data_IF_682989676197
#
_entry.id   IF_682989676197
#
_cell.length_a   1.000
_cell.length_b   1.000
_cell.length_c   1.000
_cell.angle_alpha   90.00
_cell.angle_beta   90.00
_cell.angle_gamma   90.00
#
_symmetry.space_group_name_H-M   'P 1'
#
loop_
_entity.id
_entity.type
_entity.pdbx_description
1 polymer ?
#
# COMPACT_ATOMS: atom_id res chain seq x y z
N UNK A 1 18.16 4.29 -37.32
CA UNK A 1 19.72 4.44 -37.61
C UNK A 1 20.35 3.25 -37.63
N UNK A 2 20.69 1.87 -36.89
CA UNK A 2 21.07 1.46 -36.92
C UNK A 2 20.62 -0.15 -37.70
N UNK A 3 19.27 -0.29 -38.03
CA UNK A 3 18.91 -1.51 -39.14
C UNK A 3 19.21 -0.76 -40.52
N UNK A 4 20.39 0.44 -41.01
CA UNK A 4 19.94 0.62 -41.96
C UNK A 4 21.58 0.38 -41.83
N UNK A 5 22.26 0.16 -41.23
CA UNK A 5 23.90 0.06 -41.01
C UNK A 5 24.10 -0.90 -41.26
N UNK A 6 23.35 -1.98 -40.25
CA UNK A 6 23.73 -3.42 -40.53
C UNK A 6 23.33 -4.10 -41.49
N UNK A 7 22.68 -4.00 -42.43
CA UNK A 7 21.88 -4.60 -44.00
C UNK A 7 22.63 -3.50 -44.85
N UNK A 8 23.50 -2.47 -45.10
CA UNK A 8 24.29 -1.45 -45.93
C UNK A 8 26.02 -1.85 -45.87
N UNK A 9 26.34 -2.81 -44.63
CA UNK A 9 27.73 -3.23 -44.41
C UNK A 9 27.75 -4.57 -44.74
N UNK A 10 26.65 -5.49 -44.43
CA UNK A 10 26.93 -6.79 -45.14
C UNK A 10 27.19 -7.08 -46.25
N UNK A 11 26.67 -6.57 -47.54
CA UNK A 11 27.50 -6.64 -49.11
C UNK A 11 28.63 -5.91 -48.85
N UNK A 12 29.24 -5.10 -48.39
CA UNK A 12 30.08 -4.23 -48.79
C UNK A 12 31.46 -4.84 -47.97
N UNK A 13 30.75 -5.42 -46.96
CA UNK A 13 32.29 -5.72 -45.84
C UNK A 13 32.45 -7.65 -46.74
N UNK A 14 31.35 -7.94 -46.87
CA UNK A 14 31.52 -9.54 -47.67
C UNK A 14 32.68 -9.62 -49.18
N UNK A 15 32.45 -8.46 -49.65
CA UNK A 15 33.19 -7.86 -50.98
C UNK A 15 34.33 -7.41 -50.47
N UNK A 16 34.46 -7.18 -49.54
CA UNK A 16 36.08 -7.02 -48.89
C UNK A 16 37.26 -7.31 -48.13
N UNK A 17 36.71 -8.81 -47.76
CA UNK A 17 37.14 -9.98 -47.01
C UNK A 17 37.43 -10.82 -48.13
N UNK A 18 36.36 -10.54 -49.58
CA UNK A 18 36.74 -12.22 -50.15
C UNK A 18 36.44 -13.33 -49.72
N UNK A 19 35.67 -13.79 -48.74
CA UNK A 19 34.62 -14.64 -48.67
C UNK A 19 33.05 -14.80 -49.08
N UNK A 20 33.28 -15.97 -49.96
CA UNK A 20 32.39 -16.84 -51.00
C UNK A 20 31.30 -17.10 -49.64
N UNK A 21 30.27 -16.94 -49.21
CA UNK A 21 29.35 -16.99 -48.49
C UNK A 21 28.32 -17.62 -49.51
N UNK A 22 27.92 -19.02 -49.02
CA UNK A 22 27.44 -19.82 -49.93
C UNK A 22 25.86 -18.96 -49.11
N UNK A 23 24.77 -18.78 -50.55
CA UNK A 23 23.74 -18.44 -50.42
C UNK A 23 22.54 -18.87 -48.79
N UNK A 24 23.18 -19.63 -48.14
CA UNK A 24 22.46 -20.09 -47.11
C UNK A 24 23.06 -19.74 -45.96
N UNK A 25 23.93 -19.25 -45.73
CA UNK A 25 25.03 -18.40 -45.13
C UNK A 25 24.74 -16.97 -44.81
N UNK A 26 24.74 -16.79 -45.87
CA UNK A 26 23.69 -14.81 -46.31
C UNK A 26 22.23 -15.13 -45.69
N UNK A 27 21.60 -15.32 -45.72
CA UNK A 27 19.84 -15.43 -45.35
C UNK A 27 20.25 -15.87 -43.83
N UNK A 28 21.23 -16.84 -42.95
CA UNK A 28 21.27 -16.77 -41.83
C UNK A 28 21.88 -15.77 -41.27
N UNK A 29 22.97 -14.77 -41.93
CA UNK A 29 23.57 -13.79 -41.07
C UNK A 29 22.10 -12.55 -41.59
N UNK A 30 21.38 -12.59 -42.21
CA UNK A 30 20.09 -11.16 -42.43
C UNK A 30 19.19 -11.56 -41.25
N UNK A 31 18.76 -12.88 -41.16
CA UNK A 31 17.65 -13.01 -39.99
C UNK A 31 18.54 -12.63 -38.50
N UNK A 32 20.04 -13.70 -38.00
CA UNK A 32 20.21 -12.86 -36.86
C UNK A 32 20.57 -11.20 -37.16
N UNK A 33 20.70 -10.83 -37.84
CA UNK A 33 21.23 -9.08 -38.35
C UNK A 33 19.72 -8.59 -37.61
N UNK A 34 18.32 -9.20 -38.39
CA UNK A 34 16.82 -8.62 -38.24
C UNK A 34 16.48 -8.99 -36.62
N UNK A 35 17.05 -9.95 -35.98
CA UNK A 35 16.76 -10.42 -34.97
C UNK A 35 17.58 -9.79 -33.96
N UNK A 36 18.77 -9.39 -33.75
CA UNK A 36 20.10 -8.68 -33.05
C UNK A 36 19.39 -7.14 -33.43
N UNK A 37 18.91 -6.56 -34.28
CA UNK A 37 18.17 -5.16 -34.33
C UNK A 37 16.57 -4.72 -33.42
N UNK A 38 15.76 -6.53 -33.58
CA UNK A 38 14.82 -6.25 -32.90
C UNK A 38 15.17 -6.40 -31.04
N UNK A 39 16.23 -7.21 -31.04
CA UNK A 39 16.15 -7.20 -29.75
C UNK A 39 17.25 -6.21 -28.60
N UNK A 40 18.31 -5.20 -30.04
CA UNK A 40 18.65 -3.94 -29.43
C UNK A 40 17.31 -2.80 -29.41
N UNK A 41 16.00 -3.23 -30.79
CA UNK A 41 15.41 -1.84 -30.13
C UNK A 41 14.26 -1.91 -28.82
N UNK A 42 14.10 -3.45 -28.57
CA UNK A 42 13.26 -3.67 -27.65
C UNK A 42 14.59 -2.81 -26.01
N UNK A 43 15.47 -3.90 -26.22
CA UNK A 43 16.73 -3.03 -24.83
C UNK A 43 16.76 -2.21 -24.76
N UNK A 44 16.88 -1.01 -25.52
CA UNK A 44 16.93 0.45 -25.98
C UNK A 44 15.50 1.04 -24.97
N UNK A 45 14.62 0.55 -26.16
CA UNK A 45 13.13 0.48 -25.17
C UNK A 45 12.59 0.66 -24.11
N UNK A 46 13.39 -0.53 -23.24
CA UNK A 46 13.02 -0.89 -21.77
C UNK A 46 14.04 -0.04 -20.89
N UNK A 47 15.60 0.30 -21.47
CA UNK A 47 16.19 1.35 -20.82
C UNK A 47 16.14 2.67 -21.04
N UNK A 48 15.51 2.60 -22.15
CA UNK A 48 14.67 4.32 -21.85
C UNK A 48 13.37 4.80 -21.12
N UNK A 49 12.75 3.77 -20.78
CA UNK A 49 11.57 3.87 -19.55
C UNK A 49 12.44 3.66 -18.71
N UNK A 50 13.47 2.97 -18.18
CA UNK A 50 13.90 2.73 -16.67
C UNK A 50 14.63 4.32 -16.30
N UNK A 51 14.97 4.63 -17.17
CA UNK A 51 15.79 6.24 -17.49
C UNK A 51 14.79 7.33 -17.20
N UNK A 52 13.74 7.11 -17.88
CA UNK A 52 12.39 7.93 -17.94
C UNK A 52 11.94 8.19 -16.04
N UNK A 53 11.86 6.48 -15.75
CA UNK A 53 11.49 6.42 -14.11
C UNK A 53 12.47 7.02 -13.62
N UNK A 54 13.72 6.61 -13.67
CA UNK A 54 14.30 7.26 -12.49
C UNK A 54 15.07 8.73 -12.43
N UNK A 55 14.56 9.15 -13.84
CA UNK A 55 14.41 10.55 -14.03
C UNK A 55 13.32 11.38 -13.05
N UNK A 56 12.06 10.45 -13.41
CA UNK A 56 11.07 11.06 -13.04
C UNK A 56 10.93 10.86 -11.30
N UNK A 57 11.91 9.58 -10.87
CA UNK A 57 11.74 9.56 -9.08
C UNK A 57 12.94 10.31 -8.78
N UNK A 58 13.61 10.45 -9.45
CA UNK A 58 14.86 12.03 -9.02
C UNK A 58 13.63 13.34 -8.76
N UNK A 59 13.27 13.44 -9.92
CA UNK A 59 12.72 15.05 -9.98
C UNK A 59 11.67 15.15 -9.08
N UNK A 60 10.64 13.99 -8.70
CA UNK A 60 9.67 13.76 -7.26
C UNK A 60 10.41 14.26 -5.95
N UNK A 61 11.75 14.19 -5.91
CA UNK A 61 12.43 14.32 -4.38
C UNK A 61 12.32 16.06 -4.59
N UNK A 62 12.06 16.98 -5.54
CA UNK A 62 12.33 18.10 -5.40
C UNK A 62 10.93 18.86 -5.67
N UNK A 63 9.39 18.26 -5.84
CA UNK A 63 8.48 18.60 -5.69
C UNK A 63 8.54 19.48 -4.56
N UNK A 64 7.96 20.61 -3.96
CA UNK A 64 8.18 21.15 -3.13
C UNK A 64 6.38 21.02 -2.31
N UNK A 65 6.04 20.39 -1.07
CA UNK A 65 5.00 20.41 -0.21
C UNK A 65 5.29 21.21 1.15
N UNK A 66 3.69 21.81 1.88
CA UNK A 66 3.96 22.77 2.42
C UNK A 66 3.27 21.33 4.09
N UNK A 67 3.90 21.60 5.10
CA UNK A 67 4.13 20.93 6.10
C UNK A 67 3.56 21.84 7.03
N UNK A 68 2.67 21.73 8.17
CA UNK A 68 2.07 21.76 9.37
C UNK A 68 3.07 21.79 10.50
N UNK A 69 3.92 22.86 10.80
CA UNK A 69 4.73 22.67 11.73
C UNK A 69 4.57 23.58 13.35
N UNK A 70 4.73 23.22 14.43
CA UNK A 70 4.37 23.80 15.76
C UNK A 70 4.47 25.12 15.91
N UNK A 71 5.55 25.84 14.93
CA UNK A 71 5.80 27.46 14.60
C UNK A 71 5.08 27.65 13.46
N UNK A 72 4.42 27.11 12.84
CA UNK A 72 3.36 27.52 11.83
C UNK A 72 3.57 26.31 10.18
N UNK A 73 2.94 27.39 8.95
CA UNK A 73 3.32 26.06 7.99
C UNK A 73 4.94 26.64 7.51
N UNK A 74 5.35 25.20 6.73
CA UNK A 74 7.09 25.45 5.63
C UNK A 74 6.85 25.33 4.88
N UNK A 75 7.09 25.63 3.53
CA UNK A 75 7.21 25.02 2.50
C UNK A 75 8.43 24.62 2.05
N UNK A 76 8.77 23.36 2.17
CA UNK A 76 9.90 22.05 1.36
C UNK A 76 10.30 21.53 0.65
N UNK A 77 11.02 21.13 0.31
CA UNK A 77 10.78 19.98 -0.58
C UNK A 77 10.90 18.64 -0.31
N UNK A 78 10.61 17.46 -1.18
CA UNK A 78 10.28 16.30 -0.49
C UNK A 78 12.04 15.84 0.17
N UNK A 79 12.94 16.02 -0.71
CA UNK A 79 14.66 16.01 -0.41
C UNK A 79 14.85 16.80 0.95
N UNK A 80 14.33 17.26 1.42
CA UNK A 80 14.22 18.00 2.81
C UNK A 80 14.07 17.27 3.51
N UNK A 81 13.38 16.12 3.69
CA UNK A 81 12.85 14.78 4.53
C UNK A 81 13.39 13.27 4.31
N UNK A 82 14.43 13.59 3.34
CA UNK A 82 14.95 12.51 3.38
C UNK A 82 15.80 12.21 4.79
N UNK A 83 15.80 10.31 5.03
CA UNK A 83 16.31 10.07 6.49
C UNK A 83 15.26 9.81 7.27
N UNK A 84 14.30 10.98 7.36
CA UNK A 84 13.16 10.93 7.97
C UNK A 84 12.05 10.21 7.55
N UNK A 85 11.15 10.77 6.84
CA UNK A 85 10.16 10.61 6.14
C UNK A 85 10.01 9.56 5.09
N UNK A 86 8.84 9.09 5.00
CA UNK A 86 8.18 8.39 4.23
C UNK A 86 7.15 9.06 3.46
N UNK A 87 6.79 9.25 1.70
CA UNK A 87 5.47 10.02 1.90
C UNK A 87 5.16 8.48 1.13
N UNK A 88 3.58 9.06 0.89
CA UNK A 88 2.45 8.34 0.17
C UNK A 88 1.51 9.43 -0.21
N UNK A 89 1.79 9.70 -1.48
CA UNK A 89 0.75 10.63 -2.55
C UNK A 89 -0.36 9.96 -2.92
N UNK A 90 -1.78 10.48 -2.39
CA UNK A 90 -2.84 10.37 -3.45
C UNK A 90 -3.05 11.28 -4.32
N UNK A 91 -3.70 10.77 -5.72
CA UNK A 91 -4.08 11.79 -6.73
C UNK A 91 -5.68 11.15 -6.88
N UNK A 92 -6.31 11.97 -6.97
CA UNK A 92 -8.12 12.25 -7.09
C UNK A 92 -8.69 13.09 -7.54
N UNK A 93 -9.90 12.67 -7.81
CA UNK A 93 -11.01 13.90 -7.93
C UNK A 93 -11.48 14.21 -6.05
N UNK A 94 -12.45 15.09 -5.79
CA UNK A 94 -12.58 15.28 -4.20
C UNK A 94 -13.23 14.07 -3.93
N UNK A 95 -14.21 13.26 -4.48
CA UNK A 95 -14.96 12.09 -3.64
C UNK A 95 -13.41 11.04 -3.99
N UNK A 96 -13.21 10.78 -4.90
CA UNK A 96 -11.79 9.53 -4.77
C UNK A 96 -10.45 10.25 -3.23
N UNK A 97 -10.64 11.36 -3.31
CA UNK A 97 -9.79 11.53 -2.17
C UNK A 97 -10.12 11.32 -0.76
N UNK A 98 -11.46 12.17 -0.95
CA UNK A 98 -12.26 11.65 0.85
C UNK A 98 -12.37 10.32 0.42
N UNK A 99 -12.47 9.22 -0.46
CA UNK A 99 -12.63 7.75 0.01
C UNK A 99 -11.19 7.27 0.58
N UNK A 100 -10.43 7.44 -0.17
CA UNK A 100 -8.99 7.26 0.05
C UNK A 100 -8.52 7.48 1.34
N UNK A 101 -8.74 8.75 1.71
CA UNK A 101 -7.91 9.73 3.35
C UNK A 101 -8.96 8.77 4.17
N UNK A 102 -10.19 8.45 3.84
CA UNK A 102 -11.02 8.00 5.52
C UNK A 102 -10.53 6.26 5.18
N UNK A 103 -10.48 6.26 4.61
CA UNK A 103 -9.37 4.61 4.42
C UNK A 103 -7.90 4.84 5.31
N UNK A 104 -7.19 5.51 4.93
CA UNK A 104 -6.30 5.79 5.43
C UNK A 104 -6.00 6.48 6.79
N UNK A 105 -7.10 7.27 7.52
CA UNK A 105 -7.40 7.56 8.71
C UNK A 105 -7.58 6.33 9.65
N UNK A 106 -7.65 5.41 9.25
CA UNK A 106 -7.86 3.80 10.00
C UNK A 106 -6.31 4.16 10.26
N UNK A 107 -5.33 4.33 9.83
CA UNK A 107 -3.95 3.52 9.85
C UNK A 107 -3.38 4.59 10.61
N UNK A 108 -4.16 5.75 10.67
CA UNK A 108 -3.58 7.13 11.61
C UNK A 108 -2.45 7.00 12.26
N UNK A 109 -2.56 5.97 13.03
CA UNK A 109 -1.42 5.79 13.77
C UNK A 109 -0.67 4.87 13.61
N UNK A 110 -0.52 4.25 12.91
CA UNK A 110 0.51 3.35 11.79
C UNK A 110 1.23 4.18 11.31
N UNK A 111 0.61 4.98 10.32
CA UNK A 111 1.43 6.00 9.53
C UNK A 111 2.33 7.21 10.37
N UNK A 112 1.94 7.21 11.76
CA UNK A 112 3.14 7.72 12.62
C UNK A 112 4.22 6.82 13.25
N UNK A 113 3.89 5.72 13.34
CA UNK A 113 4.83 4.98 13.56
C UNK A 113 5.87 4.33 12.76
N UNK A 114 5.38 4.53 11.27
CA UNK A 114 6.21 4.48 10.29
C UNK A 114 6.92 5.85 9.92
N UNK A 115 6.76 6.93 10.31
CA UNK A 115 7.16 8.15 10.06
C UNK A 115 6.41 8.22 8.35
N UNK A 116 5.51 8.18 8.02
CA UNK A 116 4.74 8.50 6.98
C UNK A 116 4.13 9.97 6.90
N UNK A 117 3.89 10.48 5.68
CA UNK A 117 3.30 11.55 5.37
C UNK A 117 2.90 11.54 4.34
N UNK A 118 1.41 11.54 4.33
CA UNK A 118 0.44 11.54 3.37
C UNK A 118 0.61 12.74 2.73
N UNK A 119 0.79 13.26 0.94
CA UNK A 119 0.28 13.89 0.48
C UNK A 119 -1.22 14.08 -0.66
N UNK A 120 -1.96 15.11 -0.82
CA UNK A 120 -2.70 14.88 -1.55
C UNK A 120 -2.96 15.94 -2.68
N UNK A 121 -3.02 15.83 -4.01
CA UNK A 121 -2.90 16.34 -5.36
C UNK A 121 -4.65 15.98 -6.34
N UNK A 122 -5.22 16.77 -6.26
CA UNK A 122 -6.27 17.09 -7.04
C UNK A 122 -6.71 17.47 -8.41
N UNK A 123 -7.40 16.90 -8.95
CA UNK A 123 -7.64 16.37 -10.42
C UNK A 123 -8.43 17.29 -10.99
N UNK A 124 -9.04 17.42 -9.73
CA UNK A 124 -10.51 18.54 -10.19
C UNK A 124 -10.20 20.23 -9.72
N UNK A 125 -9.31 20.47 -9.15
CA UNK A 125 -9.44 21.54 -8.72
C UNK A 125 -9.62 21.83 -7.02
N UNK A 126 -10.59 21.16 -6.88
CA UNK A 126 -10.93 20.81 -5.52
C UNK A 126 -9.77 20.91 -3.87
N UNK A 127 -10.42 21.13 -2.91
CA UNK A 127 -9.55 21.46 -2.13
C UNK A 127 -9.37 20.92 -0.57
N UNK A 128 -8.79 21.05 0.05
CA UNK A 128 -8.46 19.97 1.68
C UNK A 128 -9.97 20.18 2.23
N UNK A 129 -10.73 20.81 2.33
CA UNK A 129 -11.79 21.30 3.21
C UNK A 129 -12.68 20.33 2.78
N UNK A 130 -13.02 20.57 1.70
CA UNK A 130 -13.85 19.07 0.45
C UNK A 130 -13.49 17.52 0.82
N UNK A 131 -12.02 16.98 0.87
CA UNK A 131 -11.87 15.62 0.93
C UNK A 131 -11.48 15.50 2.54
N UNK A 132 -11.77 16.41 3.82
CA UNK A 132 -11.62 16.55 4.79
C UNK A 132 -11.71 17.27 5.77
N UNK A 133 -12.97 17.61 6.39
CA UNK A 133 -13.37 18.31 7.76
C UNK A 133 -11.93 18.38 8.72
N UNK A 134 -11.75 17.22 9.21
CA UNK A 134 -11.04 17.12 11.04
C UNK A 134 -9.92 16.55 10.63
N UNK A 135 -8.89 15.90 9.62
CA UNK A 135 -7.60 15.64 9.75
C UNK A 135 -7.12 15.96 10.35
N UNK A 136 -6.01 15.27 11.81
CA UNK A 136 -4.85 15.46 11.81
C UNK A 136 -3.51 16.42 11.18
N UNK A 137 -3.19 17.46 11.20
CA UNK A 137 -2.29 18.19 10.78
C UNK A 137 -1.29 18.02 10.77
N UNK A 138 -0.79 17.01 11.10
CA UNK A 138 0.45 16.10 11.16
C UNK A 138 0.73 14.94 10.59
N UNK A 139 -0.60 14.08 9.94
CA UNK A 139 -0.48 13.46 8.66
C UNK A 139 -0.39 13.77 7.92
N UNK A 140 -1.19 15.18 6.87
CA UNK A 140 -1.25 15.90 5.93
C UNK A 140 -0.48 16.99 5.39
N UNK A 141 0.51 16.64 4.77
CA UNK A 141 0.94 17.77 3.70
C UNK A 141 0.02 18.37 2.38
N UNK A 142 -0.03 19.77 2.01
CA UNK A 142 -0.05 19.94 1.26
C UNK A 142 0.04 20.25 0.07
N UNK A 143 -0.04 20.46 -1.09
CA UNK A 143 0.92 20.91 -2.51
C UNK A 143 0.88 22.95 -2.23
N UNK A 144 1.79 23.42 -2.24
CA UNK A 144 1.80 25.02 -2.07
C UNK A 144 0.74 25.52 -3.78
N UNK A 145 0.14 26.32 -3.79
CA UNK A 145 -0.42 26.94 -4.87
C UNK A 145 0.42 27.41 -6.12
N UNK A 146 1.27 27.54 -5.59
CA UNK A 146 2.79 28.14 -6.47
C UNK A 146 3.12 26.68 -7.13
N UNK A 147 3.01 25.81 -6.69
CA UNK A 147 3.71 24.51 -7.13
C UNK A 147 2.54 23.52 -7.97
N UNK A 148 1.29 23.85 -7.86
CA UNK A 148 0.72 22.82 -9.10
C UNK A 148 0.99 22.82 -9.99
N UNK A 149 1.43 23.20 -11.49
CA UNK A 149 2.14 22.70 -12.02
C UNK A 149 3.25 22.10 -12.05
N UNK A 150 4.33 21.76 -11.53
CA UNK A 150 5.19 21.01 -11.02
C UNK A 150 4.62 19.86 -10.75
N UNK A 151 3.51 19.70 -9.90
CA UNK A 151 2.99 18.56 -9.32
C UNK A 151 2.17 18.31 -10.50
N UNK A 152 1.27 18.86 -11.52
CA UNK A 152 1.07 18.33 -12.69
C UNK A 152 1.68 17.93 -13.63
N UNK A 153 3.13 18.84 -13.96
CA UNK A 153 4.09 18.06 -15.35
C UNK A 153 4.65 16.55 -14.33
N UNK A 154 4.82 16.51 -13.12
CA UNK A 154 5.20 15.01 -12.60
C UNK A 154 4.29 14.05 -12.68
N UNK A 155 3.04 14.31 -12.68
CA UNK A 155 1.93 12.91 -13.19
C UNK A 155 1.38 12.68 -14.57
N UNK A 156 1.81 14.40 -14.91
CA UNK A 156 1.65 13.79 -16.84
C UNK A 156 2.64 12.68 -17.33
N UNK A 157 3.60 12.76 -16.69
CA UNK A 157 5.59 12.26 -17.00
C UNK A 157 5.24 10.60 -16.35
N UNK A 158 4.67 10.65 -15.10
CA UNK A 158 4.36 9.24 -14.67
C UNK A 158 3.48 8.40 -15.17
N UNK A 159 2.20 9.38 -15.52
CA UNK A 159 1.02 8.59 -16.62
C UNK A 159 1.23 7.95 -17.94
N UNK A 160 2.91 8.68 -18.72
CA UNK A 160 2.45 8.19 -20.03
C UNK A 160 1.42 8.25 -21.10
N UNK A 161 0.49 9.35 -20.89
CA UNK A 161 -0.42 9.26 -21.54
C UNK A 161 -0.85 10.14 -23.08
N UNK A 162 -0.89 9.98 -23.39
CA UNK A 162 -0.91 10.05 -25.11
C UNK A 162 -2.48 10.43 -25.30
N UNK A 163 -3.06 9.78 -24.02
CA UNK A 163 -4.69 9.97 -24.32
C UNK A 163 -5.25 11.19 -23.06
N UNK A 164 -6.18 11.88 -22.99
CA UNK A 164 -6.94 12.79 -22.25
C UNK A 164 -7.37 12.36 -21.00
N UNK A 165 -7.78 11.22 -21.31
CA UNK A 165 -8.78 10.65 -19.86
C UNK A 165 -7.70 9.88 -19.19
N UNK A 166 -6.36 9.58 -19.31
CA UNK A 166 -5.26 9.03 -18.32
C UNK A 166 -4.76 10.21 -17.43
N UNK A 167 -4.76 11.35 -18.15
CA UNK A 167 -4.49 12.90 -17.66
C UNK A 167 -5.27 13.05 -16.00
N UNK A 168 -6.46 12.38 -15.91
CA UNK A 168 -6.92 12.87 -15.03
C UNK A 168 -7.73 11.71 -13.78
N UNK A 169 -6.96 10.29 -14.23
CA UNK A 169 -6.77 9.42 -13.56
C UNK A 169 -6.49 9.21 -12.58
N UNK A 170 -7.41 8.93 -11.09
CA UNK A 170 -6.52 8.45 -10.28
C UNK A 170 -5.24 7.84 -10.15
N UNK A 171 -4.77 7.92 -9.47
CA UNK A 171 -3.58 7.26 -9.03
C UNK A 171 -2.41 7.19 -7.40
N UNK A 172 -2.05 6.28 -7.03
CA UNK A 172 -0.81 6.62 -5.85
C UNK A 172 0.54 6.52 -6.28
N UNK A 173 1.31 6.88 -5.71
CA UNK A 173 2.91 6.61 -5.31
C UNK A 173 3.70 7.01 -4.41
N UNK A 174 4.57 6.27 -3.83
CA UNK A 174 5.28 6.25 -2.85
C UNK A 174 6.64 6.05 -2.60
N UNK A 175 6.92 7.30 -1.84
CA UNK A 175 8.68 7.24 -2.18
C UNK A 175 9.40 6.53 -0.43
N UNK A 176 10.17 6.03 -0.21
CA UNK A 176 11.20 5.88 1.29
C UNK A 176 11.38 7.22 1.45
N UNK A 177 12.14 6.70 2.92
CA UNK A 177 13.25 7.56 3.36
C UNK A 177 14.36 8.00 3.27
N UNK A 178 14.62 7.61 1.72
CA UNK A 178 15.55 7.52 0.96
C UNK A 178 15.60 8.25 -0.69
N UNK A 179 14.01 8.81 -0.69
CA UNK A 179 13.69 9.36 -1.88
C UNK A 179 13.21 8.56 -3.10
N UNK A 180 13.96 7.15 -3.23
CA UNK A 180 13.03 6.15 -3.98
C UNK A 180 11.88 5.50 -3.71
N UNK A 181 11.05 5.41 -5.17
CA UNK A 181 9.59 4.42 -5.05
C UNK A 181 9.97 3.15 -4.79
N UNK A 182 8.68 3.17 -3.95
CA UNK A 182 8.52 1.92 -3.36
C UNK A 182 7.42 1.11 -3.84
N UNK A 183 6.68 1.86 -5.26
CA UNK A 183 5.40 1.47 -5.54
C UNK A 183 4.71 2.54 -6.05
N UNK A 184 3.33 2.41 -7.13
CA UNK A 184 2.78 3.26 -7.43
C UNK A 184 1.09 2.66 -8.25
N UNK A 185 0.31 2.94 -8.29
CA UNK A 185 -0.99 2.41 -8.60
C UNK A 185 -1.88 3.34 -9.66
N UNK A 186 -2.37 3.13 -10.84
CA UNK A 186 -3.17 3.63 -11.49
C UNK A 186 -5.09 3.08 -11.26
N UNK A 187 -5.69 4.30 -11.27
CA UNK A 187 -7.14 3.91 -10.93
C UNK A 187 -7.69 2.86 -9.64
N UNK A 188 -6.96 3.01 -8.86
CA UNK A 188 -7.12 2.48 -7.22
C UNK A 188 -6.82 3.11 -6.55
N UNK A 189 -7.59 3.08 -5.04
CA UNK A 189 -6.44 3.52 -3.89
C UNK A 189 -5.33 2.13 -3.16
N UNK A 190 -4.49 2.54 -3.02
CA UNK A 190 -3.80 1.80 -1.94
C UNK A 190 -4.10 1.07 -1.70
N UNK A 191 -3.47 -0.87 -1.44
CA UNK A 191 -3.75 -1.38 -0.40
C UNK A 191 -3.14 -1.33 0.77
N UNK A 192 -3.63 -0.01 1.87
CA UNK A 192 -2.51 0.06 2.63
C UNK A 192 -2.28 -0.99 3.83
N UNK A 193 -2.98 -1.55 3.86
CA UNK A 193 -2.74 -2.80 4.44
C UNK A 193 -0.97 -3.65 4.49
N UNK A 194 -0.98 -4.01 3.30
CA UNK A 194 0.03 -4.56 2.00
C UNK A 194 1.56 -3.75 2.38
N UNK A 195 0.37 -2.45 2.10
CA UNK A 195 1.84 -1.19 2.04
C UNK A 195 2.15 -1.49 3.51
N UNK A 196 1.48 -1.19 4.60
CA UNK A 196 2.44 -1.58 5.88
C UNK A 196 3.09 -2.50 6.29
N UNK A 197 2.76 -4.12 5.69
CA UNK A 197 3.39 -4.88 5.90
C UNK A 197 4.73 -5.33 4.67
N UNK A 198 5.11 -3.93 3.70
CA UNK A 198 6.05 -3.94 3.02
C UNK A 198 6.64 -2.78 3.12
N UNK A 199 6.58 -1.64 2.52
CA UNK A 199 6.90 -0.33 2.20
C UNK A 199 6.65 0.37 3.78
N UNK A 200 5.49 0.73 4.28
CA UNK A 200 5.50 1.35 5.29
C UNK A 200 5.24 0.68 6.96
N UNK A 201 6.48 -0.37 6.65
CA UNK A 201 6.79 -1.01 8.16
C UNK A 201 7.24 -0.13 9.29
N UNK A 202 6.93 -0.62 10.64
CA UNK A 202 7.36 0.38 11.53
C UNK A 202 9.07 0.85 11.38
N UNK A 203 9.15 1.75 12.21
CA UNK A 203 10.66 2.13 12.15
C UNK A 203 11.27 1.63 13.44
N UNK A 204 10.44 1.26 14.36
CA UNK A 204 11.37 0.67 15.44
C UNK A 204 10.27 -0.22 15.94
N UNK A 205 10.55 -1.33 16.76
CA UNK A 205 10.08 -2.18 17.55
C UNK A 205 8.89 -1.98 18.52
N UNK A 206 7.67 -1.59 18.39
CA UNK A 206 6.69 -1.58 19.01
C UNK A 206 6.01 -2.64 20.21
N UNK A 207 6.59 -2.28 21.72
CA UNK A 207 6.36 -3.14 22.71
C UNK A 207 5.00 -2.96 23.29
N UNK A 208 4.57 -4.27 24.16
CA UNK A 208 3.56 -4.12 24.72
C UNK A 208 3.68 -2.70 26.23
N UNK A 209 4.64 -2.80 26.35
CA UNK A 209 5.28 -2.05 27.74
C UNK A 209 5.07 -0.17 27.01
N UNK A 210 5.13 -0.23 26.61
CA UNK A 210 5.19 1.42 25.54
C UNK A 210 3.61 2.04 25.60
N UNK A 211 2.71 1.49 26.30
CA UNK A 211 1.56 2.02 26.05
C UNK A 211 0.97 2.86 27.67
N UNK A 212 0.34 3.81 26.81
CA UNK A 212 -0.31 4.41 27.74
C UNK A 212 -1.59 4.12 27.79
N UNK A 213 -2.53 4.82 28.79
CA UNK A 213 -3.95 4.44 28.90
C UNK A 213 -4.64 4.74 27.71
N UNK A 214 -5.71 3.48 27.38
CA UNK A 214 -6.82 3.35 25.90
C UNK A 214 -7.58 4.05 25.74
N UNK A 215 -8.09 4.91 27.47
CA UNK A 215 -9.67 5.06 27.29
C UNK A 215 -9.66 7.11 26.95
N UNK A 216 -8.60 7.39 27.03
CA UNK A 216 -8.84 8.83 27.50
C UNK A 216 -9.28 9.55 26.28
N UNK A 217 -10.28 10.71 26.01
CA UNK A 217 -10.91 11.26 24.98
C UNK A 217 -11.56 10.07 23.60
N UNK A 218 -12.07 8.98 24.07
CA UNK A 218 -12.30 8.10 22.78
C UNK A 218 -14.18 8.53 23.20
N UNK A 219 -15.04 8.50 22.09
CA UNK A 219 -16.21 8.48 22.06
C UNK A 219 -16.98 7.01 22.45
N UNK A 220 -18.03 6.86 22.89
CA UNK A 220 -19.14 5.80 23.53
C UNK A 220 -18.88 4.37 22.39
N UNK A 221 -19.02 4.95 20.78
CA UNK A 221 -18.91 4.19 20.33
C UNK A 221 -17.25 3.24 20.39
N UNK A 222 -16.40 4.10 20.23
CA UNK A 222 -14.92 3.83 20.21
C UNK A 222 -14.66 3.07 21.23
N UNK A 223 -15.15 3.11 22.39
CA UNK A 223 -15.04 2.52 23.84
C UNK A 223 -15.46 1.05 23.77
N UNK A 224 -17.10 0.79 22.98
CA UNK A 224 -17.61 -0.04 22.63
C UNK A 224 -16.85 -1.17 21.75
N UNK A 225 -16.30 -0.71 20.65
CA UNK A 225 -14.89 -1.36 19.73
C UNK A 225 -14.40 -2.17 20.58
N UNK A 226 -12.69 -1.48 21.43
CA UNK A 226 -12.34 -1.87 22.02
C UNK A 226 -12.39 -3.10 22.82
N UNK A 227 -13.77 -2.95 23.81
CA UNK A 227 -14.30 -3.66 24.38
C UNK A 227 -14.44 -5.45 23.98
N UNK A 228 -15.20 -4.89 22.34
CA UNK A 228 -15.62 -5.79 21.54
C UNK A 228 -14.01 -6.97 20.62
N UNK A 229 -12.79 -6.08 20.55
CA UNK A 229 -11.63 -6.58 20.37
C UNK A 229 -11.09 -6.92 20.93
N UNK A 230 -11.28 -6.80 22.71
CA UNK A 230 -10.52 -7.71 23.66
C UNK A 230 -11.24 -8.87 23.51
N UNK A 231 -12.81 -8.88 23.64
CA UNK A 231 -13.46 -10.22 23.83
C UNK A 231 -12.99 -11.01 22.34
N UNK A 232 -12.64 -10.19 21.32
CA UNK A 232 -12.28 -11.59 20.11
C UNK A 232 -11.07 -11.85 20.54
N UNK A 233 -9.98 -11.21 20.98
CA UNK A 233 -8.59 -11.67 21.20
C UNK A 233 -8.70 -13.20 22.55
N UNK A 234 -9.63 -12.53 23.53
CA UNK A 234 -9.90 -13.75 24.76
C UNK A 234 -10.73 -14.76 23.92
N UNK A 235 -11.79 -15.08 23.15
CA UNK A 235 -12.09 -15.44 22.66
C UNK A 235 -11.18 -16.78 21.25
N UNK A 236 -10.08 -15.82 20.70
CA UNK A 236 -9.30 -16.33 20.57
C UNK A 236 -8.31 -17.45 21.15
N UNK A 237 -7.45 -16.71 21.94
CA UNK A 237 -6.79 -17.60 23.16
C UNK A 237 -7.21 -18.22 24.16
N UNK A 238 -8.59 -18.40 24.67
CA UNK A 238 -9.14 -19.41 25.21
C UNK A 238 -9.88 -20.54 24.24
N UNK A 239 -9.72 -20.15 23.16
CA UNK A 239 -10.51 -21.78 22.29
C UNK A 239 -11.90 -21.50 22.56
N UNK A 240 -12.35 -20.61 22.61
CA UNK A 240 -14.06 -20.32 23.02
C UNK A 240 -14.63 -20.24 21.72
N UNK A 241 -15.02 -21.32 21.24
CA UNK A 241 -15.95 -21.08 19.57
C UNK A 241 -16.95 -20.28 20.04
N UNK A 242 -17.97 -20.50 20.73
CA UNK A 242 -19.53 -19.77 20.91
C UNK A 242 -19.45 -18.49 21.03
N UNK A 243 -18.21 -17.88 21.68
CA UNK A 243 -18.10 -16.47 22.12
C UNK A 243 -17.42 -15.92 20.50
N UNK A 244 -16.49 -16.77 19.92
CA UNK A 244 -16.04 -16.36 18.65
C UNK A 244 -17.45 -16.02 17.68
N UNK A 245 -18.50 -17.23 17.35
CA UNK A 245 -19.27 -16.96 16.64
C UNK A 245 -20.42 -15.61 17.22
N UNK A 246 -20.41 -15.47 18.43
CA UNK A 246 -21.34 -14.27 18.44
C UNK A 246 -20.57 -13.05 18.57
N UNK A 247 -19.57 -13.03 18.14
CA UNK A 247 -18.61 -11.48 18.17
C UNK A 247 -18.46 -11.53 16.51
N UNK A 248 -18.28 -12.72 15.64
CA UNK A 248 -18.39 -12.30 14.37
C UNK A 248 -20.31 -11.47 13.60
N UNK A 249 -19.89 -10.94 12.75
CA UNK A 249 -21.09 -10.59 12.00
C UNK A 249 -21.98 -11.97 11.30
N UNK A 250 -23.29 -11.71 11.29
CA UNK A 250 -24.02 -13.18 10.80
C UNK A 250 -23.21 -13.11 9.14
N UNK A 251 -23.38 -11.83 8.44
CA UNK A 251 -22.32 -11.67 7.02
C UNK A 251 -21.33 -12.33 6.76
N UNK A 252 -20.87 -12.54 5.22
CA UNK A 252 -20.03 -13.10 5.00
C UNK A 252 -18.80 -11.70 4.26
N UNK A 253 -17.76 -11.87 4.56
CA UNK A 253 -17.25 -11.13 4.03
C UNK A 253 -16.40 -11.48 2.84
N UNK A 254 -16.78 -10.57 1.58
CA UNK A 254 -16.67 -10.35 0.12
C UNK A 254 -15.46 -11.10 -0.47
N UNK A 255 -13.99 -10.27 0.78
CA UNK A 255 -12.91 -10.22 0.35
C UNK A 255 -12.28 -12.17 1.14
N UNK A 256 -13.02 -12.38 2.04
CA UNK A 256 -12.76 -14.01 2.50
C UNK A 256 -13.44 -15.01 1.32
N UNK A 257 -14.33 -14.61 0.92
CA UNK A 257 -15.31 -15.66 0.11
C UNK A 257 -14.51 -15.49 -1.40
N UNK A 258 -14.27 -14.44 -1.92
CA UNK A 258 -13.24 -13.89 -3.10
C UNK A 258 -12.03 -15.00 -3.36
N UNK A 259 -11.00 -15.20 -2.14
CA UNK A 259 -10.26 -16.15 -1.79
C UNK A 259 -9.98 -17.48 -1.73
N UNK A 260 -11.53 -17.58 -1.37
CA UNK A 260 -12.40 -19.22 -1.17
C UNK A 260 -12.28 -19.94 -2.10
N UNK A 261 -13.30 -19.02 -3.19
CA UNK A 261 -13.52 -18.67 -4.58
C UNK A 261 -12.79 -19.63 -5.62
N UNK A 262 -11.58 -18.64 -5.40
CA UNK A 262 -10.44 -18.53 -6.41
C UNK A 262 -9.46 -20.30 -5.74
N UNK A 263 -9.65 -20.67 -4.85
CA UNK A 263 -9.47 -22.14 -4.57
C UNK A 263 -8.72 -21.49 -3.39
N UNK A 264 -8.78 -20.83 -2.42
CA UNK A 264 -8.00 -20.58 -0.88
C UNK A 264 -8.45 -21.83 0.01
N UNK A 265 -7.83 -22.69 0.77
CA UNK A 265 -8.24 -23.37 1.94
C UNK A 265 -8.69 -22.43 2.73
N UNK A 266 -9.67 -22.92 3.44
CA UNK A 266 -10.81 -22.00 4.56
C UNK A 266 -10.29 -22.91 6.16
N UNK A 267 -9.33 -22.95 6.48
CA UNK A 267 -9.74 -23.38 8.19
C UNK A 267 -11.00 -22.92 8.93
N UNK A 268 -11.51 -23.81 9.34
CA UNK A 268 -12.73 -23.43 10.23
C UNK A 268 -12.62 -22.73 11.86
N UNK A 269 -13.43 -21.93 12.26
CA UNK A 269 -12.83 -21.82 13.88
C UNK A 269 -12.77 -22.65 15.07
N UNK A 270 -13.45 -23.92 14.74
CA UNK A 270 -13.13 -24.98 15.16
C UNK A 270 -11.69 -25.87 15.02
N UNK A 271 -11.17 -25.21 13.93
CA UNK A 271 -10.24 -26.11 13.68
C UNK A 271 -9.18 -24.79 14.08
N UNK A 272 -9.01 -23.95 14.20
CA UNK A 272 -8.52 -22.65 14.58
C UNK A 272 -8.18 -22.65 15.83
N UNK A 273 -9.26 -22.60 16.83
CA UNK A 273 -9.60 -22.71 18.45
C UNK A 273 -9.11 -23.66 19.12
N UNK A 274 -8.63 -25.51 18.37
CA UNK A 274 -8.83 -26.42 19.05
C UNK A 274 -7.02 -26.30 19.17
N UNK A 275 -6.90 -26.73 20.65
CA UNK A 275 -5.36 -27.11 21.74
C UNK A 275 -4.46 -27.37 20.65
N UNK A 276 -3.57 -26.54 20.69
CA UNK A 276 -2.55 -26.87 19.82
C UNK A 276 -2.81 -26.23 18.50
N UNK A 277 -3.44 -25.79 18.52
CA UNK A 277 -3.29 -24.99 16.65
C UNK A 277 -3.80 -23.31 17.26
N UNK A 278 -4.47 -23.17 18.04
CA UNK A 278 -4.69 -21.73 18.66
C UNK A 278 -3.44 -20.97 19.39
N UNK A 279 -3.26 -19.27 18.97
CA UNK A 279 -2.70 -18.63 19.24
C UNK A 279 -2.47 -18.20 20.92
N UNK A 280 -2.03 -19.53 22.43
CA UNK A 280 -2.72 -18.79 23.39
C UNK A 280 -1.82 -18.11 24.12
N UNK A 281 -0.60 -17.54 23.60
CA UNK A 281 0.52 -16.33 24.32
C UNK A 281 0.16 -15.49 23.46
N UNK A 282 -0.68 -14.91 22.34
CA UNK A 282 -0.64 -13.95 21.90
C UNK A 282 -1.36 -12.52 22.33
N UNK A 283 -0.97 -11.10 22.26
CA UNK A 283 -1.35 -9.80 23.24
C UNK A 283 -1.31 -8.91 21.97
N UNK A 284 -2.49 -8.73 22.52
CA UNK A 284 -2.76 -7.37 21.53
C UNK A 284 -2.69 -6.41 22.44
N UNK A 285 -2.00 -4.99 21.95
CA UNK A 285 -1.68 -3.69 22.39
C UNK A 285 -1.91 -2.63 21.07
N UNK A 286 -1.66 -1.50 21.93
CA UNK A 286 -1.62 -0.44 20.99
C UNK A 286 -2.95 -0.25 19.39
N UNK A 287 -4.02 -0.18 20.62
CA UNK A 287 -5.54 -0.32 19.85
C UNK A 287 -6.18 0.90 19.45
N UNK A 288 -6.35 1.15 18.14
CA UNK A 288 -6.75 2.97 17.36
C UNK A 288 -8.24 2.41 16.84
N UNK A 289 -9.00 3.36 17.14
CA UNK A 289 -10.36 2.71 16.45
C UNK A 289 -10.86 3.90 15.27
N UNK A 290 -11.52 3.61 14.25
CA UNK A 290 -11.65 5.09 13.60
C UNK A 290 -13.38 4.89 12.98
N UNK A 291 -14.47 5.32 13.15
CA UNK A 291 -15.46 5.16 13.02
C UNK A 291 -15.89 6.04 11.74
N UNK A 292 -15.94 5.12 10.68
CA UNK A 292 -16.66 6.08 9.24
C UNK A 292 -17.98 7.01 9.26
N UNK A 293 -18.81 5.94 10.05
CA UNK A 293 -20.32 6.70 9.47
C UNK A 293 -20.98 5.58 10.75
N UNK A 294 -22.03 5.68 11.02
CA UNK A 294 -23.33 5.12 12.38
C UNK A 294 -23.10 3.54 11.76
N UNK A 295 -22.81 2.79 10.41
CA UNK A 295 -23.01 1.71 10.72
C UNK A 295 -21.49 1.08 10.51
N UNK A 296 -20.05 1.86 10.53
CA UNK A 296 -19.02 0.90 9.77
C UNK A 296 -18.23 1.79 10.37
N UNK A 297 -17.42 1.09 10.92
CA UNK A 297 -16.24 1.32 12.17
C UNK A 297 -14.68 0.41 11.61
N UNK A 298 -13.71 0.72 11.56
CA UNK A 298 -12.32 0.10 11.56
C UNK A 298 -11.39 0.37 13.10
N UNK A 299 -11.03 -0.86 13.60
CA UNK A 299 -9.92 -0.99 14.67
C UNK A 299 -8.79 -1.49 13.81
N UNK A 300 -7.87 -0.86 14.18
CA UNK A 300 -6.11 -1.91 14.04
C UNK A 300 -5.33 -1.92 15.64
N UNK A 301 -4.52 -2.47 15.68
CA UNK A 301 -3.34 -2.98 17.08
C UNK A 301 -2.66 -3.52 16.40
N UNK A 302 -1.77 -4.19 17.17
CA UNK A 302 -0.34 -4.82 17.23
C UNK A 302 -0.79 -6.03 17.73
N UNK A 303 -0.42 -6.84 17.06
CA UNK A 303 0.27 -8.50 18.04
C UNK A 303 1.16 -8.53 17.95
N UNK A 304 1.68 -9.60 19.44
CA UNK A 304 2.86 -9.99 19.49
C UNK A 304 2.50 -11.50 20.29
N UNK A 305 3.44 -12.35 19.58
CA UNK A 305 3.59 -13.55 20.55
C UNK A 305 4.44 -13.72 22.00
N UNK A 306 3.66 -13.85 22.38
CA UNK A 306 4.83 -13.71 24.10
C UNK A 306 6.13 -14.24 24.00
N UNK A 307 6.97 -13.03 24.32
CA UNK A 307 8.76 -13.43 23.91
C UNK A 307 8.77 -13.31 22.51
N UNK A 308 8.46 -13.47 21.09
CA UNK A 308 8.55 -13.22 19.68
C UNK A 308 9.64 -11.77 19.62
N UNK A 309 10.29 -11.84 18.49
CA UNK A 309 10.61 -10.96 17.99
C UNK A 309 9.98 -10.10 16.90
N UNK A 310 8.68 -10.76 16.44
CA UNK A 310 7.81 -10.56 15.69
C UNK A 310 6.19 -9.90 15.57
N UNK A 311 6.05 -8.45 15.58
CA UNK A 311 4.82 -8.35 15.39
C UNK A 311 4.03 -8.79 14.24
N UNK A 312 2.21 -8.75 14.54
CA UNK A 312 1.59 -8.30 13.50
C UNK A 312 1.03 -7.22 13.64
N UNK A 313 0.32 -6.48 12.35
CA UNK A 313 -0.65 -5.21 12.54
C UNK A 313 -1.95 -6.00 11.91
N UNK A 314 -2.83 -5.86 12.93
CA UNK A 314 -4.17 -6.50 12.53
C UNK A 314 -4.89 -5.10 12.03
N UNK A 315 -5.79 -5.46 11.45
CA UNK A 315 -6.88 -4.79 10.78
C UNK A 315 -8.20 -5.99 11.05
N UNK A 316 -9.42 -4.48 12.16
CA UNK A 316 -10.94 -5.33 11.93
C UNK A 316 -11.69 -4.41 11.22
N UNK A 317 -12.73 -4.38 10.48
CA UNK A 317 -13.77 -4.42 9.92
C UNK A 317 -15.12 -4.47 10.61
N UNK A 318 -15.72 -3.04 11.54
CA UNK A 318 -16.62 -3.23 12.03
C UNK A 318 -18.44 -3.16 11.98
N UNK A 319 -19.42 -3.95 11.86
CA UNK A 319 -20.24 -2.79 11.29
C UNK A 319 -21.62 -3.28 12.16
N UNK A 320 -22.68 -2.50 12.51
CA UNK A 320 -23.79 -2.34 12.95
C UNK A 320 -24.63 -3.35 12.72
N UNK A 321 -25.36 -4.39 12.97
CA UNK A 321 -26.29 -5.04 12.87
C UNK A 321 -27.52 -5.08 13.78
N UNK A 322 -28.79 -4.36 13.99
CA UNK A 322 -29.08 -3.55 14.43
C UNK A 322 -28.29 -2.16 15.66
N UNK A 323 -28.51 -2.51 16.89
CA UNK A 323 -27.44 -1.82 17.47
C UNK A 323 -26.45 -2.38 18.03
N UNK A 324 -26.02 -3.49 17.65
CA UNK A 324 -24.83 -4.13 18.43
C UNK A 324 -23.47 -3.90 16.76
N UNK A 325 -22.23 -3.54 17.27
CA UNK A 325 -20.98 -3.57 16.80
C UNK A 325 -20.57 -5.01 16.71
N UNK A 326 -20.76 -5.56 15.21
CA UNK A 326 -19.95 -6.92 15.32
C UNK A 326 -18.88 -7.20 14.19
N UNK A 327 -18.15 -8.11 14.32
CA UNK A 327 -16.91 -7.78 13.51
C UNK A 327 -16.98 -8.77 12.39
N UNK A 328 -16.74 -7.97 11.06
CA UNK A 328 -17.20 -8.56 9.96
C UNK A 328 -15.93 -9.06 9.18
N UNK A 329 -14.82 -8.23 9.41
CA UNK A 329 -13.55 -9.17 9.31
C UNK A 329 -12.45 -8.86 9.95
N UNK A 330 -11.43 -9.99 10.16
CA UNK A 330 -10.21 -9.62 10.70
C UNK A 330 -9.19 -10.24 9.44
N UNK A 331 -7.75 -9.00 9.49
CA UNK A 331 -6.98 -9.78 9.01
C UNK A 331 -5.70 -8.93 9.77
N UNK A 332 -4.83 -10.52 9.72
CA UNK A 332 -3.48 -9.82 9.91
C UNK A 332 -2.19 -9.83 9.04
N UNK A 333 -1.13 -8.75 9.11
CA UNK A 333 -0.10 -9.16 8.31
C UNK A 333 1.31 -9.29 9.70
N UNK A 334 2.32 -9.78 8.87
CA UNK A 334 3.66 -9.20 9.77
C UNK A 334 3.79 -8.01 9.37
N UNK A 335 4.34 -7.21 10.71
CA UNK A 335 4.59 -6.34 10.59
C UNK A 335 5.74 -5.74 11.53
N UNK A 336 7.05 -5.96 11.09
CA UNK A 336 8.32 -5.71 11.47
C UNK A 336 8.96 -4.80 10.92
N UNK A 337 10.34 -4.29 11.76
CA UNK A 337 11.39 -3.40 11.28
C UNK A 337 11.91 -4.19 9.75
N UNK A 338 12.47 -5.41 10.38
CA UNK A 338 13.76 -5.89 9.23
C UNK A 338 13.07 -6.93 7.99
N UNK A 339 11.96 -7.52 8.13
CA UNK A 339 11.43 -8.61 7.09
C UNK A 339 10.21 -7.59 6.56
N UNK A 340 9.66 -8.37 5.63
CA UNK A 340 8.72 -7.92 4.81
C UNK A 340 7.89 -8.85 5.02
N UNK A 341 6.07 -8.31 5.03
CA UNK A 341 5.27 -9.54 4.91
C UNK A 341 5.32 -10.37 3.93
N UNK A 342 5.09 -11.82 4.75
CA UNK A 342 5.48 -13.33 3.44
C UNK A 342 3.89 -13.56 3.16
N UNK A 343 3.26 -13.07 3.70
CA UNK A 343 1.66 -13.38 3.50
C UNK A 343 0.69 -12.53 4.73
N UNK A 344 -0.26 -12.85 4.20
CA UNK A 344 -1.66 -11.62 5.11
C UNK A 344 -2.66 -12.91 5.40
N UNK A 345 -2.96 -12.77 6.97
CA UNK A 345 -4.43 -13.77 7.03
C UNK A 345 -5.58 -13.06 7.19
N UNK A 346 -6.83 -13.90 6.93
CA UNK A 346 -8.03 -13.00 6.37
C UNK A 346 -9.07 -14.12 7.34
N UNK A 347 -10.38 -13.56 8.30
CA UNK A 347 -11.23 -14.10 8.93
C UNK A 347 -12.38 -13.88 8.57
N UNK A 348 -13.50 -14.40 8.63
CA UNK A 348 -14.65 -13.92 8.95
C UNK A 348 -15.44 -14.37 9.68
N UNK A 349 -16.81 -14.45 9.92
CA UNK A 349 -17.73 -15.55 10.59
C UNK A 349 -17.54 -17.22 10.42
N UNK A 350 -16.72 -17.52 9.41
CA UNK A 350 -16.76 -19.09 9.26
C UNK A 350 -15.49 -19.55 9.71
N UNK A 351 -14.26 -18.74 9.73
CA UNK A 351 -12.77 -19.09 10.19
C UNK A 351 -12.01 -18.17 8.90
N UNK A 352 -10.50 -18.92 9.12
CA UNK A 352 -9.18 -17.90 8.59
C UNK A 352 -8.97 -18.75 7.24
N UNK A 353 -8.30 -17.59 6.19
CA UNK A 353 -8.00 -18.23 5.04
C UNK A 353 -6.42 -17.40 5.32
N UNK A 354 -5.46 -18.11 4.68
CA UNK A 354 -3.79 -17.74 4.65
C UNK A 354 -4.27 -17.39 3.02
N UNK A 355 -3.22 -16.24 3.01
CA UNK A 355 -2.67 -15.75 1.69
C UNK A 355 -1.10 -15.58 1.69
N UNK A 356 -0.34 -16.56 1.53
CA UNK A 356 0.59 -16.93 0.97
C UNK A 356 1.17 -16.06 -0.57
N UNK A 357 2.22 -15.85 -0.13
CA UNK A 357 2.82 -15.28 -1.90
C UNK A 357 3.40 -16.37 -2.43
N UNK A 358 2.76 -16.86 -3.53
CA UNK A 358 3.57 -17.89 -4.66
C UNK A 358 4.76 -16.91 -5.31
#
# INVERSE_FOLDING_TARGET
>A
MTLTVCLLFSSTLTSAVQIDLVEPSLTITRLLGIASSFLFVRESGFRRKQLNRLELESGARDLPITVSTITGSTTKSLRDFDGIYRFLVLRGTASELYQSLNLAFVFRKRFKTSNTILICSSTDGSSRSEWISNAPESLLATIPSTSKSSWEAFFEGLLESSSPANRRASCWFGLNNKGRSFGSGLSASPDLLTLFGRSLRPNELISPADIIDVFEGKSEDEGIIIEKQRAFYDALTSGNVDQMNVIFSTSRSEAVQNIVLEGGALDSWEDNLRDGARPESLVFFDPDVHIVNPTLAFSTNVESMGGAFSTLLALQKWVKEGDEWRLFEHSTIPWTVDSAAAGTLKCDTRGCVALTKK
#
